data_IF_502574832940
#
_entry.id   IF_502574832940
#
_cell.length_a   1.000
_cell.length_b   1.000
_cell.length_c   1.000
_cell.angle_alpha   90.00
_cell.angle_beta   90.00
_cell.angle_gamma   90.00
#
_symmetry.space_group_name_H-M   'P 1'
#
loop_
_entity.id
_entity.type
_entity.pdbx_description
1 polymer ?
#
# COMPACT_ATOMS: atom_id res chain seq x y z
N UNK A 1 5.02 22.96 11.40
CA UNK A 1 5.78 21.64 11.53
C UNK A 1 6.80 21.85 10.91
N UNK A 2 7.72 21.43 11.93
CA UNK A 2 9.26 21.38 11.72
C UNK A 2 9.21 20.02 10.79
N UNK A 3 9.54 20.59 9.72
CA UNK A 3 9.89 18.86 8.66
C UNK A 3 11.98 19.04 8.70
N UNK A 4 12.56 17.90 9.40
CA UNK A 4 13.72 17.67 8.75
C UNK A 4 14.16 17.31 7.40
N UNK A 5 15.03 17.81 6.47
CA UNK A 5 15.33 17.64 5.02
C UNK A 5 16.73 17.15 5.35
N UNK A 6 17.54 16.03 5.29
CA UNK A 6 18.59 15.66 5.05
C UNK A 6 19.70 15.97 3.91
N UNK A 7 19.82 16.68 3.65
CA UNK A 7 20.59 17.25 2.63
C UNK A 7 21.88 17.21 2.43
N UNK A 8 22.55 16.35 2.03
CA UNK A 8 24.56 16.47 1.79
C UNK A 8 25.29 16.13 3.36
N UNK A 9 24.53 15.25 3.95
CA UNK A 9 25.08 14.80 5.72
C UNK A 9 25.29 16.18 6.42
N UNK A 10 24.15 16.92 6.15
CA UNK A 10 23.85 18.46 6.70
C UNK A 10 22.41 18.24 6.86
N UNK A 11 21.87 18.30 8.53
CA UNK A 11 20.60 18.74 9.02
C UNK A 11 20.23 20.19 8.97
N UNK A 12 19.03 20.24 7.38
CA UNK A 12 18.48 21.82 7.55
C UNK A 12 17.45 21.98 8.10
N UNK A 13 17.24 22.43 9.15
CA UNK A 13 15.58 23.19 9.63
C UNK A 13 15.32 23.96 9.07
N UNK A 14 14.20 23.53 8.13
CA UNK A 14 12.96 24.85 7.65
C UNK A 14 12.25 25.06 8.50
N UNK A 15 11.93 26.48 8.52
CA UNK A 15 10.97 27.23 9.35
C UNK A 15 10.18 27.29 8.19
N UNK A 16 9.02 27.14 9.08
CA UNK A 16 7.49 27.59 8.00
C UNK A 16 7.25 28.91 9.01
N UNK A 17 7.06 29.79 8.12
CA UNK A 17 6.72 31.27 8.30
C UNK A 17 5.72 31.36 8.96
N UNK A 18 4.27 30.50 8.65
CA UNK A 18 2.96 31.00 9.16
C UNK A 18 2.54 29.76 10.12
N UNK A 19 2.69 30.12 11.54
CA UNK A 19 2.01 29.52 12.34
C UNK A 19 2.49 30.31 13.75
N UNK A 20 1.89 31.28 14.54
CA UNK A 20 1.46 31.59 15.62
C UNK A 20 1.15 30.99 16.81
N UNK A 21 1.95 30.13 17.55
CA UNK A 21 2.22 29.45 18.10
C UNK A 21 1.77 29.00 19.51
N UNK A 22 0.72 28.86 20.21
CA UNK A 22 0.30 29.25 21.81
C UNK A 22 0.71 27.86 22.50
N UNK A 23 1.93 28.05 23.15
CA UNK A 23 2.30 26.86 24.04
C UNK A 23 3.76 26.30 24.52
N UNK A 24 4.24 27.12 25.29
CA UNK A 24 6.02 26.82 25.57
C UNK A 24 6.26 25.15 26.13
N UNK A 25 5.39 24.24 25.91
CA UNK A 25 5.11 22.94 26.36
C UNK A 25 5.70 22.05 25.18
N UNK A 26 5.10 22.77 23.76
CA UNK A 26 5.05 21.91 22.65
C UNK A 26 6.67 21.82 22.16
N UNK A 27 6.78 23.08 22.16
CA UNK A 27 8.39 23.88 21.98
C UNK A 27 9.19 22.74 22.56
N UNK A 28 9.30 22.55 24.22
CA UNK A 28 9.83 21.45 24.75
C UNK A 28 10.03 20.39 24.35
N UNK A 29 9.11 19.89 23.53
CA UNK A 29 9.37 18.16 23.59
C UNK A 29 9.88 18.21 22.04
N UNK A 30 9.37 18.91 21.23
CA UNK A 30 10.25 19.00 20.17
C UNK A 30 12.00 19.18 20.34
N UNK A 31 12.37 20.22 21.25
CA UNK A 31 13.61 20.61 21.40
C UNK A 31 14.15 19.36 22.02
N UNK A 32 13.69 18.85 23.23
CA UNK A 32 13.98 17.48 23.98
C UNK A 32 14.31 16.47 23.10
N UNK A 33 13.50 16.08 21.48
CA UNK A 33 13.69 15.01 20.63
C UNK A 33 14.70 15.18 19.88
N UNK A 34 14.99 16.02 19.48
CA UNK A 34 16.31 17.30 18.38
C UNK A 34 17.47 16.87 19.09
N UNK A 35 17.55 17.41 20.16
CA UNK A 35 18.90 17.30 21.18
C UNK A 35 19.04 15.55 21.22
N UNK A 36 18.64 14.82 21.76
CA UNK A 36 18.15 12.91 21.33
C UNK A 36 18.68 12.66 20.08
N UNK A 37 18.14 13.35 18.56
CA UNK A 37 18.83 13.25 17.66
C UNK A 37 20.26 13.53 17.46
N UNK A 38 20.54 14.78 17.42
CA UNK A 38 21.76 15.28 17.21
C UNK A 38 23.02 14.66 18.26
N UNK A 39 22.64 13.86 19.01
CA UNK A 39 23.69 13.34 20.26
C UNK A 39 23.67 11.36 19.73
N UNK A 40 23.18 11.66 18.85
CA UNK A 40 22.90 9.89 18.72
C UNK A 40 23.87 10.46 17.46
N UNK A 41 23.97 11.17 16.14
CA UNK A 41 24.00 11.33 15.47
C UNK A 41 26.12 11.78 15.39
N UNK A 42 26.26 12.71 16.46
CA UNK A 42 27.46 13.67 16.25
C UNK A 42 28.43 12.53 17.84
N UNK A 43 29.40 12.41 17.59
CA UNK A 43 30.16 12.01 18.75
C UNK A 43 29.91 12.77 20.15
N UNK A 44 30.33 14.35 19.82
CA UNK A 44 30.24 15.42 21.04
C UNK A 44 29.13 16.40 20.60
N UNK A 45 28.85 17.26 21.13
CA UNK A 45 28.50 18.41 21.05
C UNK A 45 28.33 19.44 22.03
N UNK A 46 28.80 20.87 22.27
CA UNK A 46 29.37 21.65 22.89
C UNK A 46 27.83 22.37 23.38
N UNK A 47 27.63 22.66 25.27
CA UNK A 47 26.57 22.64 25.43
C UNK A 47 26.15 24.58 25.17
N UNK A 48 27.39 25.23 24.47
CA UNK A 48 27.07 26.63 23.75
C UNK A 48 26.19 26.40 22.77
N UNK A 49 27.41 25.46 21.50
CA UNK A 49 26.88 25.11 20.50
C UNK A 49 25.11 24.65 20.36
N UNK A 50 24.94 23.73 21.20
CA UNK A 50 23.14 23.49 21.22
C UNK A 50 22.65 24.57 21.74
N UNK A 51 22.80 25.11 22.40
CA UNK A 51 22.27 26.35 22.86
C UNK A 51 22.09 28.06 22.13
N UNK A 52 22.77 27.86 21.43
CA UNK A 52 22.78 29.26 19.73
C UNK A 52 22.36 28.00 18.85
N UNK A 53 22.11 27.13 18.36
CA UNK A 53 21.77 26.14 17.40
C UNK A 53 20.50 26.19 17.83
N UNK A 54 19.38 26.14 19.45
CA UNK A 54 18.25 26.55 20.22
C UNK A 54 17.51 27.59 20.21
N UNK A 55 18.57 28.66 20.37
CA UNK A 55 18.38 29.94 20.58
C UNK A 55 17.98 30.00 21.60
N UNK A 56 18.62 28.98 23.05
CA UNK A 56 18.27 29.29 24.38
C UNK A 56 19.44 29.70 25.28
N UNK A 57 19.03 29.50 26.40
CA UNK A 57 20.50 29.84 27.29
C UNK A 57 21.44 28.12 27.71
N UNK A 58 22.77 28.26 27.58
CA UNK A 58 23.23 27.11 28.22
C UNK A 58 22.74 26.80 29.56
N UNK A 59 22.34 27.16 30.52
CA UNK A 59 21.24 26.69 31.69
C UNK A 59 20.42 26.04 31.35
N UNK A 60 19.13 26.58 29.88
CA UNK A 60 18.42 25.68 29.44
C UNK A 60 18.54 23.96 28.82
N UNK A 61 20.06 23.93 27.99
CA UNK A 61 20.64 23.22 27.82
C UNK A 61 21.03 21.55 28.85
N UNK A 62 21.65 22.16 29.48
CA UNK A 62 21.80 21.42 30.77
C UNK A 62 20.57 20.69 31.39
N UNK A 63 19.38 21.65 31.32
CA UNK A 63 18.18 20.90 32.06
C UNK A 63 17.50 20.56 31.04
N UNK A 64 17.72 20.31 30.05
CA UNK A 64 17.38 19.47 29.10
C UNK A 64 17.98 18.17 28.98
N UNK A 65 18.92 18.25 28.74
CA UNK A 65 20.04 16.88 29.30
C UNK A 65 19.43 16.50 30.29
N UNK A 66 19.32 17.10 31.67
CA UNK A 66 19.16 15.80 32.79
C UNK A 66 17.53 15.49 32.45
N UNK A 67 16.41 16.48 31.31
CA UNK A 67 15.34 15.51 31.57
C UNK A 67 15.69 14.67 30.60
N UNK A 68 16.56 14.89 29.80
CA UNK A 68 16.86 13.57 28.87
C UNK A 68 17.28 12.13 29.54
N UNK A 69 18.25 12.67 30.36
CA UNK A 69 18.85 11.15 30.95
C UNK A 69 18.17 10.81 32.20
N UNK A 70 16.76 11.96 33.09
CA UNK A 70 16.27 11.28 33.06
C UNK A 70 14.78 10.35 32.91
N UNK A 71 14.79 10.37 31.66
CA UNK A 71 14.12 9.21 30.31
C UNK A 71 14.55 8.14 30.30
N UNK A 72 15.76 7.73 31.23
CA UNK A 72 16.55 6.88 30.78
C UNK A 72 17.41 6.30 29.43
N UNK A 73 17.61 7.66 29.16
CA UNK A 73 18.88 7.83 28.03
C UNK A 73 20.11 8.41 28.56
N UNK A 74 21.20 7.78 28.37
CA UNK A 74 22.52 8.25 29.11
C UNK A 74 22.90 9.27 28.84
N UNK A 75 23.08 10.79 29.22
CA UNK A 75 23.95 11.40 28.47
C UNK A 75 25.47 12.01 29.56
N UNK A 76 26.42 11.61 29.09
CA UNK A 76 27.03 12.03 29.90
C UNK A 76 27.71 13.72 29.36
N UNK A 77 28.21 14.32 30.65
CA UNK A 77 28.42 15.45 29.83
C UNK A 77 30.25 15.84 30.42
N UNK A 78 31.07 16.18 29.48
CA UNK A 78 32.96 16.46 30.16
C UNK A 78 32.77 17.83 29.86
N UNK A 79 33.48 18.31 30.81
CA UNK A 79 34.00 19.67 31.23
C UNK A 79 35.10 19.88 30.93
N UNK A 80 35.47 20.95 30.14
CA UNK A 80 36.76 21.58 29.43
C UNK A 80 36.91 22.20 28.21
N UNK A 81 37.99 22.14 27.95
CA UNK A 81 38.44 22.36 26.07
C UNK A 81 37.75 21.52 25.31
N UNK A 82 36.84 21.60 24.57
CA UNK A 82 36.32 20.35 23.38
C UNK A 82 35.53 19.60 24.70
N UNK A 83 34.68 19.79 25.77
CA UNK A 83 33.88 19.52 27.12
C UNK A 83 32.54 19.82 25.74
N UNK A 84 31.63 18.48 26.02
CA UNK A 84 30.27 18.95 25.54
C UNK A 84 29.43 17.13 25.75
N UNK A 85 28.19 17.56 25.63
CA UNK A 85 27.54 16.15 25.82
C UNK A 85 27.46 15.23 24.76
N UNK A 86 27.73 14.06 25.46
CA UNK A 86 27.61 13.01 24.64
C UNK A 86 26.35 11.84 24.77
N UNK A 87 25.88 10.94 24.38
CA UNK A 87 25.02 10.10 24.40
C UNK A 87 26.62 8.14 24.81
N UNK A 88 26.22 7.79 25.85
CA UNK A 88 27.01 6.90 26.32
C UNK A 88 27.54 5.99 25.18
N UNK A 89 28.62 5.70 24.51
CA UNK A 89 28.54 4.68 23.64
C UNK A 89 27.95 3.12 23.43
N UNK A 90 27.89 2.72 24.76
CA UNK A 90 27.29 1.78 25.21
C UNK A 90 26.00 1.51 24.63
N UNK A 91 25.20 3.13 25.18
CA UNK A 91 23.73 3.11 24.63
C UNK A 91 23.61 3.47 22.92
N UNK A 92 24.15 4.43 22.06
CA UNK A 92 24.32 4.25 20.93
C UNK A 92 24.55 2.85 20.39
N UNK A 93 25.70 2.02 20.47
CA UNK A 93 25.60 1.07 20.34
C UNK A 93 24.45 -0.16 20.79
N UNK A 94 23.54 0.18 21.69
CA UNK A 94 22.59 -0.43 22.36
C UNK A 94 21.13 -0.76 21.39
N UNK A 95 21.42 -1.66 20.46
CA UNK A 95 20.56 -1.98 19.26
C UNK A 95 18.64 -1.57 19.91
N UNK A 96 18.58 -1.07 21.07
CA UNK A 96 17.23 -1.13 21.93
C UNK A 96 16.64 0.19 21.20
N UNK A 97 16.65 1.14 19.88
CA UNK A 97 15.89 2.15 19.81
C UNK A 97 14.19 1.24 19.26
N UNK A 98 14.99 0.24 18.80
CA UNK A 98 13.15 -1.07 18.80
C UNK A 98 13.29 -1.96 19.43
N UNK A 99 11.65 -2.30 20.19
CA UNK A 99 11.89 -3.46 20.89
C UNK A 99 11.80 -4.49 20.28
N UNK A 100 11.93 -5.52 21.10
CA UNK A 100 11.19 -6.59 20.26
C UNK A 100 10.10 -6.74 19.30
N UNK A 101 9.10 -6.31 20.35
CA UNK A 101 7.76 -6.56 19.49
C UNK A 101 7.77 -5.32 17.83
N UNK A 102 8.43 -4.33 18.03
CA UNK A 102 8.89 -3.63 16.71
C UNK A 102 9.64 -4.00 15.84
N UNK A 103 10.73 -4.73 16.25
CA UNK A 103 11.49 -5.34 15.11
C UNK A 103 10.45 -6.93 14.30
N UNK A 104 9.70 -7.48 15.14
CA UNK A 104 8.75 -7.70 14.73
C UNK A 104 7.87 -7.84 13.80
N UNK A 105 7.78 -6.55 14.08
CA UNK A 105 6.72 -6.05 13.66
C UNK A 105 7.23 -5.28 12.05
N UNK A 106 8.29 -4.81 12.21
CA UNK A 106 9.41 -4.09 10.71
C UNK A 106 9.54 -5.14 10.21
N UNK A 107 10.04 -6.33 10.90
CA UNK A 107 10.47 -7.50 9.73
C UNK A 107 9.04 -7.98 9.19
N UNK A 108 8.03 -8.01 9.32
CA UNK A 108 6.74 -8.69 9.21
C UNK A 108 6.84 -7.55 7.80
N UNK A 109 6.33 -6.55 8.20
CA UNK A 109 5.99 -5.66 7.30
C UNK A 109 7.01 -5.72 5.60
N UNK A 110 8.26 -5.54 5.94
CA UNK A 110 9.26 -5.86 5.44
C UNK A 110 9.63 -7.02 4.20
N UNK A 111 9.32 -8.02 4.66
CA UNK A 111 9.30 -9.60 4.43
C UNK A 111 8.21 -9.50 3.52
N UNK A 112 6.75 -9.38 3.60
CA UNK A 112 5.65 -9.38 3.27
C UNK A 112 6.13 -8.05 1.76
N UNK A 113 6.51 -7.21 2.11
CA UNK A 113 6.82 -6.36 0.65
C UNK A 113 7.85 -6.81 -0.30
N UNK A 114 8.51 -7.25 0.06
CA UNK A 114 9.28 -7.86 -0.56
C UNK A 114 9.07 -9.38 -1.75
N UNK A 115 7.95 -10.02 -0.83
CA UNK A 115 7.21 -10.68 -2.10
C UNK A 115 6.48 -9.76 -3.59
N UNK A 116 5.76 -8.94 -2.88
CA UNK A 116 5.30 -7.76 -3.61
C UNK A 116 6.01 -7.30 -4.72
N UNK A 117 7.10 -6.26 -4.24
CA UNK A 117 8.01 -5.80 -4.62
C UNK A 117 9.39 -6.10 -4.71
N UNK A 118 9.96 -6.91 -5.40
CA UNK A 118 11.56 -7.11 -6.09
C UNK A 118 12.23 -5.69 -5.97
N UNK A 119 13.19 -5.89 -5.73
CA UNK A 119 14.07 -4.90 -5.34
C UNK A 119 15.29 -4.86 -4.63
N UNK A 120 16.48 -3.95 -4.98
CA UNK A 120 17.49 -4.39 -3.94
C UNK A 120 17.97 -3.81 -2.39
N UNK A 121 17.35 -2.87 -2.74
CA UNK A 121 16.96 -1.83 -1.67
C UNK A 121 16.31 -2.38 -0.33
N UNK A 122 15.46 -2.83 -0.97
CA UNK A 122 14.09 -4.10 0.22
C UNK A 122 15.01 -4.74 1.04
N UNK A 123 15.23 -5.34 0.13
CA UNK A 123 16.73 -6.62 0.22
C UNK A 123 18.01 -6.40 1.18
N UNK A 124 18.06 -5.30 1.34
CA UNK A 124 19.10 -4.01 2.12
C UNK A 124 18.76 -3.85 3.38
N UNK A 125 17.52 -3.08 3.22
CA UNK A 125 16.97 -2.61 3.95
C UNK A 125 16.37 -3.69 5.46
N UNK A 126 16.03 -5.10 4.83
CA UNK A 126 15.81 -6.22 5.65
C UNK A 126 16.89 -6.62 6.65
N UNK A 127 18.02 -6.57 5.83
CA UNK A 127 19.71 -6.76 6.11
C UNK A 127 20.33 -6.24 7.40
N UNK A 128 19.28 -4.94 7.33
CA UNK A 128 20.05 -3.62 7.94
C UNK A 128 19.08 -3.70 9.49
N UNK A 129 17.58 -3.85 9.17
CA UNK A 129 16.87 -4.53 10.53
C UNK A 129 17.41 -5.54 10.97
N UNK A 130 17.45 -6.72 10.40
CA UNK A 130 18.68 -8.11 10.63
C UNK A 130 19.03 -7.92 11.63
N UNK A 131 20.20 -6.46 11.25
CA UNK A 131 21.44 -6.80 11.97
C UNK A 131 21.14 -5.92 13.65
N UNK A 132 20.03 -5.24 13.88
CA UNK A 132 19.55 -4.87 15.54
C UNK A 132 18.77 -6.04 16.04
N UNK A 133 18.63 -6.93 15.58
CA UNK A 133 18.02 -8.29 16.65
C UNK A 133 19.11 -8.70 17.28
N UNK A 134 18.78 -8.91 18.11
CA UNK A 134 19.86 -9.55 19.45
C UNK A 134 19.85 -11.39 19.07
N UNK A 135 21.00 -11.88 19.24
CA UNK A 135 21.48 -12.99 19.11
C UNK A 135 20.54 -13.88 19.81
N UNK A 136 20.41 -13.45 21.16
CA UNK A 136 19.22 -14.62 22.08
C UNK A 136 17.97 -14.32 21.77
N UNK A 137 17.39 -13.39 21.09
CA UNK A 137 16.01 -13.26 20.86
C UNK A 137 15.79 -13.66 19.55
N UNK A 138 16.82 -13.96 18.59
CA UNK A 138 16.74 -13.87 17.22
C UNK A 138 15.77 -15.00 16.34
N UNK A 139 15.66 -16.30 17.19
CA UNK A 139 14.49 -17.36 16.66
C UNK A 139 13.21 -16.44 16.98
N UNK A 140 12.40 -16.05 18.85
CA UNK A 140 11.32 -15.63 18.65
C UNK A 140 11.12 -14.16 17.87
N UNK A 141 11.93 -13.68 17.31
CA UNK A 141 11.61 -12.39 16.38
C UNK A 141 11.32 -12.87 15.18
N UNK A 142 12.43 -13.53 14.36
CA UNK A 142 11.65 -14.44 13.12
C UNK A 142 10.55 -15.69 13.32
N UNK A 143 10.18 -16.30 14.54
CA UNK A 143 8.71 -17.20 14.64
C UNK A 143 8.37 -15.92 14.58
N UNK A 144 7.78 -14.60 15.19
CA UNK A 144 6.84 -14.05 14.62
C UNK A 144 6.44 -12.94 13.93
N UNK A 145 8.01 -13.00 13.00
CA UNK A 145 7.73 -12.01 11.79
C UNK A 145 7.01 -12.90 10.52
N UNK A 146 7.15 -14.42 10.53
CA UNK A 146 6.65 -15.45 9.66
C UNK A 146 5.18 -16.00 10.20
N UNK A 147 4.35 -15.42 11.09
CA UNK A 147 3.16 -15.99 11.39
C UNK A 147 2.38 -15.01 11.06
N UNK A 148 2.30 -14.01 9.90
CA UNK A 148 1.74 -13.45 8.63
C UNK A 148 2.33 -13.53 7.58
N UNK A 149 1.68 -14.71 6.22
CA UNK A 149 2.42 -14.54 5.06
C UNK A 149 1.49 -13.89 4.38
N UNK A 150 1.73 -12.62 3.44
CA UNK A 150 1.05 -11.76 2.56
C UNK A 150 1.52 -12.62 1.02
N UNK A 151 0.66 -13.40 0.78
CA UNK A 151 1.13 -13.78 -0.78
C UNK A 151 -0.30 -13.04 -1.90
N UNK A 152 0.73 -12.42 -2.40
CA UNK A 152 -0.39 -11.12 -3.51
C UNK A 152 -0.28 -12.09 -4.97
N UNK A 153 0.73 -12.92 -5.14
CA UNK A 153 0.75 -13.81 -6.42
C UNK A 153 -0.59 -13.99 -6.80
N UNK A 154 -0.83 -14.11 -8.14
CA UNK A 154 -1.78 -14.58 -8.51
C UNK A 154 -1.92 -16.12 -8.96
N UNK A 155 -3.37 -16.96 -8.67
CA UNK A 155 -2.97 -18.49 -8.60
C UNK A 155 -3.41 -18.51 -10.30
N UNK A 156 -4.14 -17.57 -11.24
CA UNK A 156 -4.19 -17.62 -12.41
C UNK A 156 -3.71 -16.47 -12.99
N UNK A 157 -3.20 -15.97 -13.84
CA UNK A 157 -3.16 -14.35 -14.81
C UNK A 157 -1.81 -14.00 -15.70
N UNK A 158 -1.89 -12.91 -15.29
CA UNK A 158 -0.77 -12.39 -16.66
C UNK A 158 0.63 -12.20 -15.36
N UNK A 159 1.49 -12.61 -15.44
CA UNK A 159 2.48 -12.80 -14.30
C UNK A 159 3.35 -11.74 -14.85
N UNK A 160 3.14 -11.32 -16.40
CA UNK A 160 4.20 -10.36 -17.16
C UNK A 160 4.11 -8.85 -16.73
N UNK A 161 3.36 -8.47 -15.55
CA UNK A 161 3.24 -7.49 -15.17
C UNK A 161 4.21 -6.46 -14.15
N UNK A 162 5.49 -7.07 -13.76
CA UNK A 162 6.52 -6.87 -13.23
C UNK A 162 7.51 -6.09 -13.85
N UNK A 163 8.14 -6.01 -15.01
CA UNK A 163 8.26 -5.28 -15.91
C UNK A 163 7.38 -3.43 -15.55
N UNK A 164 6.55 -3.84 -16.21
CA UNK A 164 6.04 -2.41 -15.79
C UNK A 164 5.57 -1.59 -14.59
N UNK A 165 5.49 -2.63 -13.57
CA UNK A 165 6.07 -1.70 -12.26
C UNK A 165 7.27 -1.45 -11.80
N UNK A 166 8.16 -2.06 -12.33
CA UNK A 166 9.65 -1.58 -12.37
C UNK A 166 9.93 -0.41 -13.12
N UNK A 167 9.13 -0.23 -14.39
CA UNK A 167 9.48 0.82 -15.40
C UNK A 167 8.69 1.63 -14.41
N UNK A 168 7.71 1.58 -13.78
CA UNK A 168 6.69 2.56 -13.22
C UNK A 168 7.35 3.20 -11.98
N UNK A 169 8.03 2.14 -11.16
CA UNK A 169 8.82 3.36 -10.31
C UNK A 169 9.95 3.96 -10.58
N UNK A 170 10.66 3.18 -11.79
CA UNK A 170 11.79 4.10 -12.30
C UNK A 170 10.91 5.31 -12.38
N UNK A 171 10.32 5.54 -13.08
CA UNK A 171 9.33 6.94 -13.80
C UNK A 171 8.97 7.87 -12.44
N UNK A 172 8.35 7.45 -11.50
CA UNK A 172 7.99 7.94 -10.39
C UNK A 172 9.25 8.63 -9.68
N UNK A 173 10.22 7.97 -9.41
CA UNK A 173 11.84 8.34 -8.65
C UNK A 173 12.10 9.78 -9.78
N UNK A 174 12.35 9.43 -10.81
CA UNK A 174 12.68 10.22 -11.60
C UNK A 174 11.95 11.29 -12.60
N UNK A 175 10.60 11.52 -12.12
CA UNK A 175 9.53 12.42 -12.33
C UNK A 175 9.19 12.52 -13.88
N UNK A 176 9.66 11.09 -14.82
CA UNK A 176 9.16 11.37 -16.13
C UNK A 176 8.44 10.96 -16.67
N UNK A 177 7.91 11.35 -17.52
CA UNK A 177 6.64 10.53 -18.48
C UNK A 177 5.89 9.39 -18.92
N UNK A 178 5.05 8.47 -18.56
CA UNK A 178 4.52 7.56 -19.21
C UNK A 178 4.09 7.47 -20.88
N UNK A 179 4.29 6.67 -21.59
CA UNK A 179 3.43 6.58 -22.85
C UNK A 179 3.23 4.88 -22.93
N UNK A 180 1.60 4.84 -23.19
CA UNK A 180 1.08 3.59 -23.67
C UNK A 180 -0.20 3.47 -24.14
N UNK A 181 -0.46 2.23 -24.74
CA UNK A 181 -1.53 1.63 -25.22
C UNK A 181 -2.76 1.36 -24.01
N UNK A 182 -3.87 2.25 -23.98
CA UNK A 182 -4.96 1.52 -22.87
C UNK A 182 -6.24 1.36 -23.16
N UNK A 183 -6.28 -0.11 -22.95
CA UNK A 183 -8.00 -0.81 -23.64
C UNK A 183 -8.56 -0.47 -22.09
N UNK A 184 -9.80 0.19 -22.51
CA UNK A 184 -10.66 0.29 -21.97
C UNK A 184 -11.49 -0.65 -21.38
N UNK A 185 -12.83 -0.42 -20.51
CA UNK A 185 -14.20 -1.84 -21.01
C UNK A 185 -14.50 -2.34 -22.16
N UNK A 186 -14.93 -1.25 -22.61
CA UNK A 186 -15.32 -1.72 -24.30
C UNK A 186 -14.50 -2.27 -25.23
N UNK A 187 -12.89 -2.24 -24.62
CA UNK A 187 -11.97 -3.31 -25.63
C UNK A 187 -11.44 -1.84 -26.74
N UNK A 188 -11.84 -0.78 -26.75
CA UNK A 188 -11.37 0.65 -27.45
C UNK A 188 -9.87 0.52 -26.88
N UNK A 189 -8.81 0.11 -27.59
CA UNK A 189 -7.64 0.81 -27.46
C UNK A 189 -7.41 2.50 -28.02
N UNK A 190 -6.43 3.23 -26.96
CA UNK A 190 -6.21 4.24 -27.14
C UNK A 190 -4.73 4.57 -26.69
N UNK A 191 -4.16 5.18 -27.31
CA UNK A 191 -2.61 6.05 -26.64
C UNK A 191 -2.44 7.14 -25.30
N UNK A 192 -2.19 6.97 -24.80
CA UNK A 192 -2.31 8.05 -22.99
C UNK A 192 -0.72 7.94 -23.12
N UNK A 193 -0.92 9.53 -22.13
CA UNK A 193 0.49 9.67 -21.95
C UNK A 193 0.39 10.32 -20.78
N UNK A 194 0.87 9.98 -19.60
CA UNK A 194 0.39 10.21 -17.99
C UNK A 194 1.77 10.91 -17.35
N UNK A 195 1.72 11.90 -16.49
CA UNK A 195 2.67 12.05 -15.30
C UNK A 195 2.17 11.00 -14.26
N UNK A 196 3.35 10.42 -13.71
CA UNK A 196 2.73 9.08 -12.69
C UNK A 196 3.24 10.05 -11.39
N UNK A 197 2.03 9.61 -10.73
CA UNK A 197 1.91 9.90 -9.42
C UNK A 197 2.04 8.86 -8.15
N UNK A 198 1.76 8.04 -8.00
CA UNK A 198 1.40 6.92 -7.68
C UNK A 198 1.10 5.35 -8.10
N UNK A 199 2.19 4.43 -7.92
CA UNK A 199 1.59 2.94 -7.94
C UNK A 199 0.45 2.43 -6.94
N UNK A 200 -0.22 1.69 -7.05
CA UNK A 200 -1.67 1.01 -6.10
C UNK A 200 -1.67 -0.39 -6.16
N UNK A 201 -1.46 -1.27 -5.31
CA UNK A 201 -1.87 -2.35 -5.19
C UNK A 201 -2.87 -2.85 -4.49
N UNK A 202 -4.55 -2.92 -5.12
CA UNK A 202 -5.93 -3.12 -4.67
C UNK A 202 -6.23 -4.10 -5.21
N UNK A 203 -7.13 -5.22 -4.42
CA UNK A 203 -7.55 -6.48 -4.64
C UNK A 203 -6.73 -7.07 -5.50
N UNK A 204 -5.46 -8.01 -5.64
CA UNK A 204 -4.29 -7.94 -6.33
C UNK A 204 -4.42 -7.78 -7.65
N UNK A 205 -4.75 -6.25 -7.86
CA UNK A 205 -4.72 -5.51 -9.08
C UNK A 205 -3.45 -4.32 -9.06
N UNK A 206 -2.53 -4.19 -9.33
CA UNK A 206 -1.98 -2.99 -9.84
C UNK A 206 -2.26 -1.77 -10.77
N UNK A 207 -2.46 -0.83 -10.27
CA UNK A 207 -2.94 0.51 -10.77
C UNK A 207 -2.03 1.55 -10.64
N UNK A 208 -1.70 2.61 -11.73
CA UNK A 208 -0.97 3.75 -11.91
C UNK A 208 -1.84 4.73 -11.55
N UNK A 209 -1.85 5.11 -10.50
CA UNK A 209 -2.72 7.07 -10.18
C UNK A 209 -1.63 7.69 -11.38
N UNK A 210 -2.09 8.33 -11.99
CA UNK A 210 -1.57 9.57 -12.33
C UNK A 210 -2.27 10.73 -13.35
N UNK A 211 -1.77 11.57 -13.88
CA UNK A 211 -2.60 12.78 -14.55
C UNK A 211 -2.31 12.44 -16.00
N UNK A 212 -3.43 12.39 -16.62
CA UNK A 212 -3.79 12.08 -18.19
C UNK A 212 -3.96 13.41 -19.02
N UNK A 213 -2.52 13.38 -19.70
CA UNK A 213 -2.20 15.01 -20.64
C UNK A 213 -3.35 14.49 -21.61
N UNK A 214 -3.90 13.33 -21.78
CA UNK A 214 -5.17 13.36 -22.73
C UNK A 214 -6.56 13.95 -22.27
N UNK A 215 -6.70 14.07 -21.04
CA UNK A 215 -7.89 14.13 -20.40
C UNK A 215 -8.24 15.20 -19.81
N UNK A 216 -6.51 16.13 -19.29
CA UNK A 216 -5.79 16.80 -18.51
C UNK A 216 -6.94 16.57 -16.87
N UNK A 217 -7.08 15.33 -16.73
CA UNK A 217 -7.51 15.20 -14.92
C UNK A 217 -6.57 13.46 -14.59
N UNK A 218 -6.49 13.75 -13.60
CA UNK A 218 -6.37 12.46 -12.39
C UNK A 218 -7.01 11.17 -13.24
N UNK A 219 -6.08 10.04 -13.32
CA UNK A 219 -6.79 9.26 -13.87
C UNK A 219 -5.95 7.96 -13.09
N UNK A 220 -6.78 6.85 -12.74
CA UNK A 220 -6.58 5.56 -12.39
C UNK A 220 -5.98 4.77 -13.86
N UNK A 221 -4.80 3.87 -13.86
CA UNK A 221 -5.22 3.16 -14.94
C UNK A 221 -5.01 1.68 -14.55
N UNK A 222 -5.70 0.92 -15.14
CA UNK A 222 -5.46 -0.78 -14.26
C UNK A 222 -3.89 -1.53 -15.22
N UNK A 223 -2.70 -1.68 -14.65
CA UNK A 223 -1.77 -2.04 -15.35
C UNK A 223 -1.65 -3.49 -16.66
N UNK A 224 -3.02 -4.10 -16.30
CA UNK A 224 -3.12 -5.25 -16.96
C UNK A 224 -4.09 -4.85 -18.38
N UNK A 225 -4.61 -3.38 -18.55
CA UNK A 225 -4.99 -2.95 -19.69
C UNK A 225 -4.25 -2.22 -20.15
N UNK A 226 -2.71 -1.74 -20.06
CA UNK A 226 -1.73 -1.41 -20.50
C UNK A 226 -1.20 -2.01 -21.47
N UNK A 227 -0.70 -1.75 -22.63
CA UNK A 227 0.06 -2.24 -23.76
C UNK A 227 0.91 -1.18 -24.27
N UNK A 228 2.30 -1.92 -24.43
CA UNK A 228 3.54 -0.78 -25.36
C UNK A 228 4.01 0.11 -23.92
N UNK A 229 4.32 -0.46 -23.30
CA UNK A 229 4.66 1.00 -22.16
C UNK A 229 6.12 1.58 -21.64
N UNK A 230 6.00 2.58 -22.15
CA UNK A 230 7.25 3.30 -22.26
C UNK A 230 7.50 4.71 -21.61
N UNK A 231 8.62 4.68 -20.86
CA UNK A 231 9.63 5.82 -20.29
C UNK A 231 10.18 6.56 -21.24
N UNK A 232 9.34 7.96 -21.03
CA UNK A 232 9.73 9.35 -21.72
C UNK A 232 10.84 10.08 -21.45
N UNK A 233 11.52 10.31 -22.52
CA UNK A 233 13.45 11.36 -21.83
C UNK A 233 12.20 12.47 -20.64
N UNK A 234 11.06 13.23 -21.59
CA UNK A 234 10.47 14.27 -20.81
C UNK A 234 10.29 13.88 -19.16
N UNK A 235 10.75 15.16 -18.68
CA UNK A 235 10.09 15.34 -17.02
C UNK A 235 9.17 16.22 -16.89
N UNK A 236 8.36 16.11 -15.85
CA UNK A 236 7.25 16.71 -15.37
C UNK A 236 7.44 17.57 -13.94
N UNK A 237 7.09 18.12 -13.66
CA UNK A 237 6.79 18.68 -11.73
C UNK A 237 5.54 18.07 -11.50
N UNK A 238 5.90 17.52 -10.34
CA UNK A 238 4.84 16.63 -9.78
C UNK A 238 3.96 17.88 -9.17
N UNK A 239 2.72 17.35 -9.54
CA UNK A 239 1.41 18.34 -9.13
C UNK A 239 1.18 18.18 -7.61
N UNK A 240 0.76 19.28 -6.88
CA UNK A 240 -0.09 19.44 -5.75
C UNK A 240 -1.38 18.07 -6.08
N UNK A 241 -1.71 17.30 -5.69
CA UNK A 241 -2.95 16.81 -5.69
C UNK A 241 -3.75 15.89 -4.44
N UNK A 242 -4.60 16.29 -3.64
CA UNK A 242 -5.37 15.49 -3.19
C UNK A 242 -5.50 14.15 -3.40
N UNK A 243 -4.71 13.53 -2.69
CA UNK A 243 -4.93 11.85 -2.67
C UNK A 243 -6.43 11.59 -3.57
N UNK A 244 -6.84 11.19 -3.98
CA UNK A 244 -8.41 10.98 -4.13
C UNK A 244 -8.27 9.69 -3.28
N UNK A 245 -9.51 9.40 -1.83
CA UNK A 245 -9.13 8.61 -1.45
C UNK A 245 -10.09 7.34 -1.87
N UNK A 246 -8.93 6.57 -1.91
CA UNK A 246 -9.38 5.32 -3.15
C UNK A 246 -10.34 4.44 -2.61
N UNK A 247 -11.33 5.54 -1.45
CA UNK A 247 -12.64 4.58 -0.83
C UNK A 247 -13.54 4.73 -1.30
N UNK A 248 -13.46 4.13 -2.56
CA UNK A 248 -14.99 3.58 -3.15
C UNK A 248 -15.63 2.86 -2.58
N UNK A 249 -15.27 2.56 -1.59
CA UNK A 249 -15.93 1.72 -0.62
C UNK A 249 -17.66 2.43 -0.06
N UNK A 250 -16.91 4.13 0.49
CA UNK A 250 -18.21 4.47 0.82
C UNK A 250 -19.41 4.82 -0.43
N UNK A 251 -18.38 5.16 -1.37
CA UNK A 251 -19.44 5.28 -2.62
C UNK A 251 -20.05 4.64 -3.17
N UNK A 252 -19.54 2.81 -3.21
CA UNK A 252 -20.46 1.87 -3.43
C UNK A 252 -21.19 1.40 -2.62
N UNK A 253 -20.80 1.40 -1.08
CA UNK A 253 -21.93 1.31 0.24
C UNK A 253 -23.30 2.11 -0.30
N UNK A 254 -23.41 3.34 -0.56
CA UNK A 254 -24.42 4.20 -1.01
C UNK A 254 -24.75 3.44 -2.30
N UNK A 255 -24.28 2.77 -3.31
CA UNK A 255 -24.98 1.89 -3.90
C UNK A 255 -25.21 0.90 -4.07
N UNK A 256 -25.43 -0.15 -2.96
CA UNK A 256 -25.36 -1.38 -2.74
C UNK A 256 -26.79 -1.63 -2.40
N UNK A 257 -27.49 -2.88 -2.93
CA UNK A 257 -28.64 -2.96 -2.41
C UNK A 257 -28.27 -4.64 -1.73
N UNK A 258 -29.28 -5.08 -1.07
CA UNK A 258 -29.33 -6.51 -0.78
C UNK A 258 -30.13 -7.29 -1.78
N UNK A 259 -29.76 -8.54 -2.53
CA UNK A 259 -30.84 -9.08 -3.25
C UNK A 259 -30.60 -10.71 -2.53
N UNK A 260 -31.98 -11.36 -3.06
CA UNK A 260 -31.80 -12.91 -2.21
C UNK A 260 -31.59 -13.78 -3.72
N UNK A 261 -30.79 -14.21 -2.91
CA UNK A 261 -30.40 -15.49 -4.40
C UNK A 261 -30.46 -17.04 -3.14
N UNK A 262 -31.14 -17.74 -4.09
CA UNK A 262 -30.88 -19.07 -3.50
C UNK A 262 -29.47 -19.58 -4.59
N UNK A 263 -28.64 -20.38 -3.87
CA UNK A 263 -27.82 -21.21 -3.95
C UNK A 263 -27.51 -22.87 -2.98
N UNK A 264 -26.77 -23.34 -4.13
CA UNK A 264 -26.93 -24.99 -3.89
C UNK A 264 -25.20 -24.78 -3.09
N UNK A 265 -25.29 -25.83 -2.11
CA UNK A 265 -23.86 -25.87 -0.77
C UNK A 265 -22.97 -25.54 -1.42
N UNK A 266 -22.73 -26.50 -2.75
CA UNK A 266 -21.34 -26.65 -3.17
C UNK A 266 -20.86 -25.04 -3.86
N UNK A 267 -21.49 -24.11 -3.81
CA UNK A 267 -20.91 -22.79 -4.01
C UNK A 267 -20.87 -22.03 -2.51
N UNK A 268 -21.16 -22.83 -1.88
CA UNK A 268 -21.08 -21.85 -1.15
C UNK A 268 -19.59 -20.92 -0.05
N UNK A 269 -18.86 -21.65 -0.33
CA UNK A 269 -17.45 -21.01 0.06
C UNK A 269 -17.47 -19.83 -0.71
N UNK A 270 -17.65 -19.70 -2.09
CA UNK A 270 -17.61 -18.84 -3.23
C UNK A 270 -18.13 -17.64 -2.89
N UNK A 271 -19.74 -17.69 -2.18
CA UNK A 271 -20.52 -16.68 -1.27
C UNK A 271 -19.78 -16.51 -0.63
N UNK A 272 -19.35 -17.00 0.52
CA UNK A 272 -18.59 -16.94 1.79
C UNK A 272 -17.59 -16.00 1.28
N UNK A 273 -17.05 -15.17 0.07
CA UNK A 273 -15.94 -14.29 -0.11
C UNK A 273 -16.88 -13.20 -0.40
N UNK A 274 -18.60 -12.96 -0.20
CA UNK A 274 -18.89 -11.54 -0.38
C UNK A 274 -19.32 -11.57 0.62
N UNK A 275 -20.20 -12.27 1.20
CA UNK A 275 -21.19 -11.83 2.69
C UNK A 275 -20.83 -13.26 3.71
N UNK A 276 -21.23 -12.33 4.86
CA UNK A 276 -20.81 -13.46 6.20
C UNK A 276 -22.27 -14.63 5.93
N UNK A 277 -21.65 -15.46 7.40
CA UNK A 277 -22.17 -16.67 7.20
C UNK A 277 -23.86 -16.16 7.75
N UNK A 278 -23.89 -15.52 8.50
CA UNK A 278 -25.36 -14.88 8.91
C UNK A 278 -26.17 -14.96 7.60
N UNK A 279 -26.18 -14.23 7.00
CA UNK A 279 -26.89 -13.93 5.74
C UNK A 279 -27.56 -15.56 5.01
N UNK A 280 -27.12 -16.56 5.43
CA UNK A 280 -27.15 -17.70 4.54
C UNK A 280 -28.97 -18.25 5.61
N UNK A 281 -29.46 -18.54 4.94
CA UNK A 281 -31.03 -19.19 5.66
C UNK A 281 -30.81 -20.72 4.87
N UNK A 282 -31.14 -21.78 5.14
CA UNK A 282 -31.27 -22.98 5.03
C UNK A 282 -32.45 -23.26 4.03
N UNK A 283 -32.24 -24.01 3.36
CA UNK A 283 -33.79 -24.24 2.31
C UNK A 283 -33.96 -25.79 1.78
N UNK A 284 -34.06 -26.01 2.48
CA UNK A 284 -33.91 -27.83 2.66
C UNK A 284 -32.45 -28.24 2.73
N UNK A 285 -31.94 -29.42 2.16
CA UNK A 285 -31.45 -30.23 2.58
C UNK A 285 -29.66 -29.66 1.58
N UNK A 286 -29.86 -29.42 0.50
CA UNK A 286 -28.71 -28.99 -0.26
C UNK A 286 -28.33 -27.62 -0.73
N UNK A 287 -29.41 -26.54 0.09
CA UNK A 287 -30.07 -25.18 -0.66
C UNK A 287 -29.46 -24.32 0.35
N UNK A 288 -29.37 -22.77 0.10
CA UNK A 288 -29.46 -21.58 1.25
C UNK A 288 -30.09 -20.97 0.41
N UNK A 289 -31.08 -20.00 1.00
CA UNK A 289 -31.18 -18.70 0.62
C UNK A 289 -30.30 -17.90 1.79
N UNK A 290 -29.78 -16.77 0.54
CA UNK A 290 -29.12 -15.24 1.05
C UNK A 290 -29.01 -14.37 0.38
N UNK A 291 -28.86 -13.36 1.55
CA UNK A 291 -28.87 -12.35 1.44
C UNK A 291 -27.41 -11.41 1.01
N UNK A 292 -27.69 -11.25 -0.58
CA UNK A 292 -26.59 -11.09 -0.83
C UNK A 292 -26.04 -9.52 -1.42
N UNK A 293 -25.05 -8.58 -0.86
CA UNK A 293 -24.90 -7.51 -1.12
C UNK A 293 -24.40 -7.44 -2.84
N UNK A 294 -25.26 -6.42 -3.33
CA UNK A 294 -25.44 -6.11 -5.13
C UNK A 294 -25.03 -4.39 -5.17
N UNK A 295 -24.81 -4.29 -6.68
CA UNK A 295 -24.49 -3.52 -6.96
C UNK A 295 -25.41 -3.35 -8.60
N UNK A 296 -26.11 -2.87 -9.09
CA UNK A 296 -26.53 -3.13 -10.42
C UNK A 296 -25.69 -2.98 -11.31
N UNK A 297 -24.82 -3.25 -11.66
CA UNK A 297 -23.50 -2.61 -12.65
C UNK A 297 -23.12 -4.75 -13.37
N UNK A 298 -22.74 -4.45 -14.47
CA UNK A 298 -22.39 -6.16 -15.00
C UNK A 298 -21.19 -6.89 -14.48
N UNK A 299 -20.42 -5.96 -13.39
CA UNK A 299 -19.24 -7.18 -13.06
C UNK A 299 -19.51 -7.62 -11.88
N UNK A 300 -21.20 -7.00 -11.04
CA UNK A 300 -21.99 -7.83 -9.98
C UNK A 300 -22.79 -9.22 -10.93
N UNK A 301 -23.25 -8.70 -11.95
CA UNK A 301 -24.20 -9.59 -12.34
C UNK A 301 -22.97 -10.74 -13.11
N UNK A 302 -22.14 -10.11 -13.38
CA UNK A 302 -20.79 -11.45 -13.80
C UNK A 302 -20.57 -12.64 -12.50
N UNK A 303 -20.51 -11.37 -11.11
CA UNK A 303 -19.99 -12.59 -10.08
C UNK A 303 -21.35 -13.38 -10.12
N UNK A 304 -22.74 -13.24 -10.32
CA UNK A 304 -23.59 -14.25 -9.93
C UNK A 304 -23.61 -15.27 -11.40
N UNK A 305 -23.44 -14.93 -12.74
CA UNK A 305 -23.52 -16.43 -13.71
C UNK A 305 -22.10 -16.80 -13.28
N UNK A 306 -21.34 -16.14 -12.60
CA UNK A 306 -19.73 -17.53 -12.39
C UNK A 306 -20.45 -17.99 -11.45
N UNK A 307 -21.85 -18.08 -10.61
CA UNK A 307 -21.88 -19.50 -9.99
C UNK A 307 -22.86 -20.77 -10.87
N UNK A 308 -22.51 -20.07 -12.15
CA UNK A 308 -23.50 -20.91 -13.20
C UNK A 308 -25.15 -21.45 -12.76
N UNK A 309 -25.17 -22.51 -12.63
CA UNK A 309 -26.68 -23.16 -12.29
C UNK A 309 -27.21 -23.44 -11.29
N UNK A 310 -26.08 -23.19 -10.24
CA UNK A 310 -26.14 -23.46 -8.62
C UNK A 310 -26.77 -21.97 -8.40
N UNK A 311 -26.94 -20.91 -8.91
CA UNK A 311 -26.81 -19.93 -8.30
C UNK A 311 -28.20 -19.51 -9.08
N UNK A 312 -29.40 -18.77 -8.17
CA UNK A 312 -30.66 -18.26 -8.34
C UNK A 312 -31.16 -17.17 -7.79
N UNK A 313 -31.22 -15.99 -8.67
CA UNK A 313 -32.08 -15.01 -8.28
C UNK A 313 -32.94 -15.03 -8.13
N UNK A 314 -33.30 -14.73 -6.83
CA UNK A 314 -35.05 -14.73 -6.37
C UNK A 314 -35.37 -13.56 -6.09
N UNK A 315 -35.16 -12.49 -5.46
CA UNK A 315 -35.31 -11.05 -5.71
C UNK A 315 -34.49 -10.14 -5.72
N UNK A 316 -34.56 -8.48 -5.86
CA UNK A 316 -35.80 -8.32 -6.70
C UNK A 316 -36.31 -8.79 -8.13
N UNK A 317 -37.28 -8.80 -8.65
CA UNK A 317 -37.83 -8.80 -9.79
C UNK A 317 -36.97 -8.58 -10.96
N UNK A 318 -36.56 -7.46 -10.95
CA UNK A 318 -36.18 -6.51 -12.25
C UNK A 318 -34.59 -7.24 -12.04
N UNK A 319 -33.79 -7.46 -11.37
CA UNK A 319 -32.67 -8.20 -10.89
C UNK A 319 -32.26 -9.48 -11.79
N UNK A 320 -34.03 -10.39 -11.20
CA UNK A 320 -34.64 -11.68 -11.63
C UNK A 320 -34.47 -11.90 -12.83
N UNK A 321 -35.04 -10.71 -13.51
CA UNK A 321 -35.51 -10.59 -15.28
C UNK A 321 -34.31 -10.21 -16.02
N UNK A 322 -33.51 -9.16 -15.48
CA UNK A 322 -32.28 -8.79 -16.21
C UNK A 322 -31.10 -10.56 -16.19
N UNK A 323 -30.97 -11.36 -15.51
CA UNK A 323 -30.42 -12.67 -15.36
C UNK A 323 -30.97 -13.04 -16.15
N UNK A 324 -32.09 -13.34 -16.59
CA UNK A 324 -32.76 -14.55 -17.27
C UNK A 324 -32.66 -13.71 -18.82
N UNK A 325 -32.43 -12.58 -19.08
CA UNK A 325 -31.90 -12.20 -20.19
C UNK A 325 -30.50 -12.72 -20.51
N UNK A 326 -29.42 -12.12 -19.64
CA UNK A 326 -28.39 -12.54 -19.78
C UNK A 326 -27.57 -13.93 -19.99
N UNK A 327 -28.63 -14.60 -19.23
CA UNK A 327 -28.44 -15.98 -19.41
C UNK A 327 -28.80 -16.57 -21.38
N UNK A 328 -30.17 -16.11 -21.56
CA UNK A 328 -30.56 -16.19 -22.16
C UNK A 328 -30.01 -15.77 -23.97
N UNK A 329 -29.27 -14.69 -23.77
CA UNK A 329 -28.11 -14.38 -24.66
C UNK A 329 -27.20 -15.29 -24.72
N UNK A 330 -26.49 -15.66 -23.81
CA UNK A 330 -25.07 -16.67 -23.50
C UNK A 330 -25.85 -18.05 -24.67
N UNK A 331 -27.21 -18.31 -24.05
CA UNK A 331 -27.56 -19.79 -24.61
C UNK A 331 -27.63 -19.82 -26.35
N UNK A 332 -28.28 -18.18 -26.61
CA UNK A 332 -27.83 -18.22 -28.39
C UNK A 332 -26.91 -18.20 -28.98
N UNK A 333 -25.96 -17.67 -27.86
CA UNK A 333 -24.30 -18.03 -28.59
C UNK A 333 -23.88 -19.29 -29.15
N UNK A 334 -24.10 -19.96 -28.30
CA UNK A 334 -23.93 -21.81 -28.20
C UNK A 334 -25.19 -22.39 -28.86
N UNK A 335 -26.23 -21.75 -29.22
CA UNK A 335 -26.90 -22.66 -30.13
C UNK A 335 -26.83 -22.40 -31.29
N UNK A 336 -25.51 -21.25 -31.89
CA UNK A 336 -24.87 -21.19 -33.33
C UNK A 336 -23.99 -22.21 -33.81
N UNK A 337 -24.17 -23.04 -34.86
CA UNK A 337 -23.00 -23.98 -35.29
C UNK A 337 -21.87 -22.96 -35.17
N UNK A 338 -20.63 -23.17 -34.42
CA UNK A 338 -19.55 -22.56 -34.68
C UNK A 338 -18.63 -22.91 -35.80
N UNK A 339 -18.17 -22.45 -36.69
CA UNK A 339 -16.78 -22.53 -37.94
C UNK A 339 -16.01 -23.50 -37.46
N UNK A 340 -15.35 -23.61 -36.58
CA UNK A 340 -14.54 -24.48 -35.77
C UNK A 340 -15.20 -26.27 -35.68
N UNK A 341 -15.93 -26.30 -35.81
CA UNK A 341 -16.46 -27.84 -35.56
C UNK A 341 -15.94 -28.81 -37.15
N UNK A 342 -15.65 -27.99 -37.42
CA UNK A 342 -14.74 -29.10 -38.76
C UNK A 342 -13.36 -28.99 -38.25
N UNK A 343 -13.09 -29.50 -37.82
CA UNK A 343 -11.62 -30.06 -37.65
C UNK A 343 -11.45 -31.30 -37.65
N UNK A 344 -11.06 -32.14 -38.88
CA UNK A 344 -10.92 -33.29 -38.97
C UNK A 344 -10.12 -34.04 -38.07
N UNK A 345 -10.57 -35.30 -37.26
CA UNK A 345 -10.04 -36.35 -36.19
C UNK A 345 -8.61 -36.01 -36.83
N UNK A 346 -7.22 -35.76 -36.12
CA UNK A 346 -5.95 -36.14 -36.23
C UNK A 346 -5.86 -37.58 -35.98
N UNK A 347 -6.69 -38.92 -36.58
CA UNK A 347 -6.38 -40.35 -36.40
C UNK A 347 -5.91 -40.76 -37.86
N UNK A 348 -4.38 -41.34 -38.07
CA UNK A 348 -4.02 -41.85 -38.86
C UNK A 348 -2.81 -40.69 -39.51
N UNK A 349 -1.84 -40.75 -38.69
CA UNK A 349 -0.30 -41.48 -39.44
C UNK A 349 0.24 -42.42 -38.13
#
# INVERSE_FOLDING_TARGET
>A
LLYYVIVDNSVAIIHDEKGVWEGGRRMRVDRLVSLIMILLEKERVGAQELAEMFEVSPRTIYRDMDTINMAGIPVCSTSGVGGGFEIMREYKLDKRVFSTADLSAILMGLSNLSSVMRGDELVNALAKVKSFVPAAQANDIALKANQLHIDLSPWMGNQNIQPYVEMIKTALQESRLLSFAYTDRHGIETERTAEPHQLVLKSNHWYLQGYCRKRNAFRLFKLSRMSNLQMREDVFTPRDYEKPQLDVADLLKTMQMEIKIRIHQSVMERVLDFCSYEHFLPDGEEHYIVTFPFIEKDYYYDILMSFGSKCECLEPPHIRAEMKRRVQEIAALYEKEHPFSEQPRLDEV
#
